data_IF_603908380405
#
_entry.id   IF_603908380405
#
_cell.length_a   1.000
_cell.length_b   1.000
_cell.length_c   1.000
_cell.angle_alpha   90.00
_cell.angle_beta   90.00
_cell.angle_gamma   90.00
#
_symmetry.space_group_name_H-M   'P 1'
#
loop_
_entity.id
_entity.type
_entity.pdbx_description
1 polymer ?
#
# COMPACT_ATOMS: atom_id res chain seq x y z
N UNK A 1 7.87 -23.86 -2.90
CA UNK A 1 8.53 -21.93 -3.24
C UNK A 1 7.27 -21.37 -2.49
N UNK A 2 7.25 -20.76 -1.24
CA UNK A 2 6.02 -20.00 -0.38
C UNK A 2 6.36 -18.89 -0.92
N UNK A 3 5.44 -18.59 -1.89
CA UNK A 3 5.65 -16.85 -2.51
C UNK A 3 5.15 -15.81 -0.95
N UNK A 4 5.52 -15.20 -0.97
CA UNK A 4 4.84 -13.87 -0.43
C UNK A 4 4.00 -13.39 -0.93
N UNK A 5 2.66 -13.26 -0.97
CA UNK A 5 1.69 -12.83 -1.44
C UNK A 5 0.59 -11.65 -0.34
N UNK A 6 0.92 -10.64 -0.82
CA UNK A 6 -0.17 -9.66 -0.28
C UNK A 6 -1.19 -9.80 -0.45
N UNK A 7 -2.48 -9.84 0.76
CA UNK A 7 -3.82 -9.68 0.22
C UNK A 7 -4.24 -7.99 0.50
N UNK A 8 -5.25 -8.06 -0.52
CA UNK A 8 -5.99 -6.61 -0.25
C UNK A 8 -7.14 -6.80 0.26
N UNK A 9 -7.58 -5.97 0.79
CA UNK A 9 -8.93 -5.57 1.58
C UNK A 9 -9.05 -3.91 1.01
N UNK A 10 -10.23 -3.54 -0.36
CA UNK A 10 -10.77 -2.24 -0.21
C UNK A 10 -11.64 -2.13 0.16
N UNK A 11 -12.09 -1.06 0.49
CA UNK A 11 -13.69 -0.25 0.80
C UNK A 11 -14.29 0.50 -0.12
N UNK A 12 -15.21 0.81 -0.56
CA UNK A 12 -14.97 1.94 -1.39
C UNK A 12 -15.92 2.64 -0.39
N UNK A 13 -15.66 4.25 0.18
CA UNK A 13 -16.66 4.59 1.05
C UNK A 13 -17.21 6.02 0.16
N UNK A 14 -18.47 5.22 -0.41
CA UNK A 14 -19.08 6.55 -0.66
C UNK A 14 -19.35 7.68 0.64
N UNK A 15 -18.88 9.02 0.49
CA UNK A 15 -19.25 10.06 1.28
C UNK A 15 -20.23 10.65 1.00
N UNK A 16 -21.49 10.64 1.94
CA UNK A 16 -22.73 11.00 1.84
C UNK A 16 -22.28 12.47 2.71
N UNK A 17 -22.25 13.61 1.81
CA UNK A 17 -22.51 14.45 2.50
C UNK A 17 -23.09 15.19 3.45
N UNK A 18 -22.92 15.13 4.56
CA UNK A 18 -23.80 15.49 6.03
C UNK A 18 -23.38 17.76 5.79
N UNK A 19 -24.37 18.16 5.23
CA UNK A 19 -24.13 19.37 4.84
C UNK A 19 -24.26 20.47 6.20
N UNK A 20 -24.08 19.64 7.40
CA UNK A 20 -24.21 20.28 8.32
C UNK A 20 -22.92 20.58 9.55
N UNK A 21 -21.56 20.21 8.78
CA UNK A 21 -20.21 20.80 9.49
C UNK A 21 -19.67 21.38 8.63
N UNK A 22 -19.33 22.69 8.85
CA UNK A 22 -18.37 23.38 8.30
C UNK A 22 -16.69 22.91 8.18
N UNK A 23 -16.60 22.10 7.75
CA UNK A 23 -15.06 21.44 6.88
C UNK A 23 -15.19 21.53 5.28
N UNK A 24 -13.75 23.06 5.27
CA UNK A 24 -14.04 22.94 3.77
C UNK A 24 -13.35 21.76 2.90
N UNK A 25 -14.35 20.56 2.86
CA UNK A 25 -13.82 19.98 1.94
C UNK A 25 -13.95 20.29 0.41
N UNK A 26 -12.96 20.30 0.10
CA UNK A 26 -12.26 20.17 -1.72
C UNK A 26 -12.93 19.36 -2.34
N UNK A 27 -14.17 19.73 -3.17
CA UNK A 27 -14.48 18.64 -4.04
C UNK A 27 -13.91 18.89 -5.13
N UNK A 28 -13.44 17.53 -5.78
CA UNK A 28 -13.51 17.11 -7.07
C UNK A 28 -14.85 17.54 -8.31
N UNK A 29 -14.23 18.24 -9.55
CA UNK A 29 -14.90 18.89 -10.39
C UNK A 29 -14.79 18.77 -11.79
N UNK A 30 -15.65 17.97 -12.35
CA UNK A 30 -15.60 17.92 -14.05
C UNK A 30 -16.47 19.05 -14.98
N UNK A 31 -16.68 19.30 -15.89
CA UNK A 31 -17.89 19.91 -16.96
C UNK A 31 -19.09 19.59 -16.12
N UNK A 32 -19.67 18.70 -15.91
CA UNK A 32 -20.98 18.40 -14.93
C UNK A 32 -21.03 17.59 -14.18
N UNK A 33 -20.16 17.69 -13.24
CA UNK A 33 -20.96 16.43 -12.12
C UNK A 33 -19.31 17.16 -11.14
N UNK A 34 -19.92 17.52 -10.15
CA UNK A 34 -19.07 17.05 -8.80
C UNK A 34 -18.91 16.14 -7.85
N UNK A 35 -17.77 15.39 -7.54
CA UNK A 35 -17.34 13.91 -6.84
C UNK A 35 -16.21 14.25 -5.91
N UNK A 36 -16.50 13.04 -5.19
CA UNK A 36 -14.92 12.95 -4.18
C UNK A 36 -15.47 11.62 -4.00
N UNK A 37 -14.25 10.91 -4.52
CA UNK A 37 -14.06 9.44 -4.33
C UNK A 37 -13.12 8.94 -3.61
N UNK A 38 -13.14 8.42 -2.13
CA UNK A 38 -12.01 8.41 -1.70
C UNK A 38 -12.33 6.57 -1.30
N UNK A 39 -11.19 6.04 -1.33
CA UNK A 39 -10.31 4.48 -1.19
C UNK A 39 -9.93 4.15 0.02
N UNK A 40 -10.14 3.42 0.85
CA UNK A 40 -9.32 2.65 2.09
C UNK A 40 -8.98 1.58 1.07
N UNK A 41 -7.29 1.47 1.33
CA UNK A 41 -6.35 0.44 1.28
C UNK A 41 -5.96 -0.11 1.74
N UNK A 42 -6.17 -1.44 2.30
CA UNK A 42 -5.45 -2.25 3.33
C UNK A 42 -4.79 -3.69 2.85
N UNK A 43 -3.33 -3.65 3.11
CA UNK A 43 -2.61 -4.48 2.13
C UNK A 43 -1.84 -4.90 3.40
N UNK A 44 -2.27 -6.39 3.56
CA UNK A 44 -1.68 -7.42 4.52
C UNK A 44 -0.14 -8.31 4.05
N UNK A 45 0.71 -8.56 4.73
CA UNK A 45 1.39 -9.44 4.24
C UNK A 45 0.77 -10.73 4.17
N UNK A 46 1.01 -11.68 3.42
CA UNK A 46 0.59 -12.67 3.66
C UNK A 46 1.41 -14.05 4.96
N UNK A 47 0.54 -14.31 5.30
CA UNK A 47 0.73 -14.99 7.07
C UNK A 47 0.93 -14.05 7.80
N UNK A 48 0.78 -12.58 7.91
CA UNK A 48 1.11 -11.23 8.86
C UNK A 48 2.68 -11.56 9.34
N UNK A 49 3.38 -11.92 8.14
CA UNK A 49 5.07 -11.89 8.68
C UNK A 49 5.03 -10.50 8.94
N UNK A 50 5.78 -9.98 10.13
CA UNK A 50 6.13 -8.83 10.72
C UNK A 50 7.54 -8.66 9.62
N UNK A 51 7.04 -8.01 8.61
CA UNK A 51 8.34 -7.39 7.63
C UNK A 51 8.56 -6.31 7.08
N UNK A 52 7.48 -5.35 7.32
CA UNK A 52 7.68 -3.68 6.99
C UNK A 52 7.88 -3.30 8.52
N UNK A 53 9.17 -2.59 7.91
CA UNK A 53 9.72 -1.43 9.06
C UNK A 53 9.35 -0.01 7.89
N UNK A 54 10.30 0.98 8.96
CA UNK A 54 10.22 2.21 8.39
C UNK A 54 10.38 2.23 6.80
N UNK A 55 11.55 1.87 7.01
CA UNK A 55 12.59 1.77 5.59
C UNK A 55 11.94 1.11 4.35
N UNK A 56 10.89 -0.05 4.67
CA UNK A 56 10.65 -0.78 3.79
C UNK A 56 8.87 -0.08 3.37
N UNK A 57 8.33 0.75 4.38
CA UNK A 57 6.91 1.59 4.28
C UNK A 57 7.27 2.50 3.50
N UNK A 58 8.35 3.38 3.89
CA UNK A 58 8.46 4.57 2.97
C UNK A 58 9.10 4.06 1.20
N UNK A 59 9.55 3.10 0.91
CA UNK A 59 10.03 2.57 -0.53
C UNK A 59 8.15 2.03 -0.57
N UNK A 60 7.74 1.35 0.26
CA UNK A 60 6.15 0.84 -0.64
C UNK A 60 5.44 2.25 -0.80
N UNK A 61 5.47 3.71 -0.18
CA UNK A 61 5.10 4.81 -0.22
C UNK A 61 5.34 5.38 -1.68
N UNK A 62 6.63 5.02 -1.67
CA UNK A 62 7.18 5.76 -3.39
C UNK A 62 6.74 4.98 -4.04
N UNK A 63 6.48 3.80 -4.42
CA UNK A 63 6.32 3.06 -5.31
C UNK A 63 4.49 3.17 -5.86
N UNK A 64 3.39 3.67 -4.53
CA UNK A 64 2.19 3.74 -4.60
C UNK A 64 2.09 5.35 -5.31
N UNK A 65 3.31 6.46 -4.96
CA UNK A 65 3.16 7.74 -5.26
C UNK A 65 2.97 7.42 -7.29
N UNK A 66 4.85 6.55 -7.46
CA UNK A 66 5.37 6.76 -8.62
C UNK A 66 3.99 5.98 -9.71
N UNK A 67 3.11 4.78 -9.37
CA UNK A 67 2.24 4.35 -10.00
C UNK A 67 0.69 5.24 -10.16
N UNK A 68 0.52 6.10 -8.49
CA UNK A 68 -0.71 6.83 -8.78
C UNK A 68 -1.00 7.94 -10.28
N UNK A 69 0.93 8.28 -10.37
CA UNK A 69 0.73 9.37 -11.96
C UNK A 69 0.17 9.09 -12.91
N UNK A 70 0.53 7.73 -13.28
CA UNK A 70 -0.28 6.82 -14.06
C UNK A 70 -1.89 6.52 -14.47
N UNK A 71 -2.52 7.08 -13.08
CA UNK A 71 -3.92 6.28 -13.10
C UNK A 71 -5.11 7.97 -12.59
N UNK A 72 -4.48 9.07 -12.04
CA UNK A 72 -5.46 9.97 -11.79
C UNK A 72 -5.49 9.95 -10.50
N UNK A 73 -4.89 9.37 -9.52
CA UNK A 73 -5.25 8.90 -8.19
C UNK A 73 -3.87 9.65 -7.71
N UNK A 74 -4.33 10.37 -6.30
CA UNK A 74 -3.61 11.04 -5.37
C UNK A 74 -3.66 10.68 -3.70
N UNK A 75 -2.67 10.23 -3.44
CA UNK A 75 -2.63 9.42 -2.27
C UNK A 75 -2.29 10.53 -0.80
N UNK A 76 -3.48 10.48 -0.29
CA UNK A 76 -3.88 11.19 1.24
C UNK A 76 -3.62 11.01 2.50
N UNK A 77 -3.26 9.70 2.81
CA UNK A 77 -3.13 9.32 4.06
C UNK A 77 -2.07 7.65 3.69
N UNK A 78 -1.04 7.55 4.79
CA UNK A 78 -0.30 6.58 4.62
C UNK A 78 0.02 6.23 6.15
N UNK A 79 -0.37 4.77 6.51
CA UNK A 79 0.19 4.57 7.50
C UNK A 79 0.63 3.11 7.55
N UNK A 80 1.21 2.34 8.70
CA UNK A 80 1.38 1.08 8.66
C UNK A 80 2.16 0.81 9.51
N UNK A 81 1.93 -1.01 10.08
CA UNK A 81 2.40 -1.67 11.20
C UNK A 81 3.85 -2.57 10.66
N UNK A 82 3.92 -3.24 11.66
CA UNK A 82 5.00 -4.20 11.07
C UNK A 82 4.48 -5.58 9.94
N UNK A 83 2.80 -5.97 9.78
CA UNK A 83 2.54 -6.91 9.19
C UNK A 83 1.48 -6.37 7.61
N UNK A 84 1.18 -4.70 8.50
CA UNK A 84 0.35 -4.26 7.02
C UNK A 84 0.39 -2.53 6.42
N UNK A 85 -0.17 -2.59 5.63
CA UNK A 85 -0.52 -1.11 5.48
C UNK A 85 -1.81 -0.61 5.23
N UNK A 86 -2.00 0.32 5.94
CA UNK A 86 -3.35 1.75 5.46
C UNK A 86 -2.66 2.68 4.84
N UNK A 87 -3.47 3.22 3.79
CA UNK A 87 -3.10 3.65 2.42
C UNK A 87 -4.86 3.87 1.85
N UNK A 88 -5.09 5.62 2.54
CA UNK A 88 -6.34 6.48 1.76
C UNK A 88 -5.64 7.08 0.62
N UNK A 89 -6.71 6.91 -0.03
CA UNK A 89 -6.17 7.49 -1.56
C UNK A 89 -7.61 8.40 -2.54
N UNK A 90 -7.45 9.14 -3.22
CA UNK A 90 -8.78 9.99 -3.41
C UNK A 90 -8.50 9.25 -5.52
N UNK A 91 -9.62 9.00 -5.89
CA UNK A 91 -9.26 8.08 -7.58
C UNK A 91 -10.54 9.98 -7.99
N UNK A 92 -10.50 9.30 -9.40
CA UNK A 92 -11.71 10.34 -10.26
C UNK A 92 -12.24 9.03 -10.90
N UNK A 93 -13.74 9.71 -11.30
CA UNK A 93 -14.67 8.23 -12.03
C UNK A 93 -14.20 7.54 -12.91
N UNK A 94 -13.05 8.15 -13.98
CA UNK A 94 -12.43 7.37 -14.36
C UNK A 94 -11.06 6.68 -14.67
N UNK A 95 -10.75 6.85 -12.94
CA UNK A 95 -9.44 5.98 -12.93
C UNK A 95 -9.87 4.64 -12.69
N UNK A 96 -8.81 3.87 -13.15
CA UNK A 96 -9.03 2.67 -13.65
C UNK A 96 -8.44 1.70 -12.15
N UNK A 97 -9.21 1.83 -11.32
CA UNK A 97 -8.62 1.29 -9.79
C UNK A 97 -7.97 -0.14 -10.04
N UNK A 98 -8.83 -1.16 -10.57
CA UNK A 98 -8.39 -2.50 -10.58
C UNK A 98 -7.08 -2.79 -11.05
N UNK A 99 -6.77 -1.91 -12.20
CA UNK A 99 -5.36 -1.46 -13.01
C UNK A 99 -4.60 -0.87 -12.23
N UNK A 100 -4.60 0.10 -11.29
CA UNK A 100 -3.76 0.52 -10.73
C UNK A 100 -3.69 -0.46 -9.54
N UNK A 101 -4.56 -0.86 -9.08
CA UNK A 101 -4.25 -1.52 -7.40
C UNK A 101 -3.45 -3.10 -8.32
N UNK A 102 -3.56 -3.62 -9.28
CA UNK A 102 -2.94 -4.77 -9.82
C UNK A 102 -1.65 -4.65 -9.84
N UNK A 103 -1.17 -3.32 -10.38
CA UNK A 103 0.46 -2.68 -11.13
C UNK A 103 1.04 -2.55 -9.62
N UNK A 104 0.39 -1.88 -8.53
CA UNK A 104 0.82 -1.48 -7.61
C UNK A 104 1.30 -2.64 -6.55
N UNK A 105 0.25 -3.76 -6.64
CA UNK A 105 0.38 -5.32 -5.89
C UNK A 105 1.81 -6.09 -7.01
N UNK A 106 1.55 -5.82 -7.78
CA UNK A 106 2.97 -6.51 -8.41
C UNK A 106 4.40 -5.44 -8.38
N UNK A 107 4.45 -4.79 -8.09
CA UNK A 107 5.64 -3.46 -8.21
C UNK A 107 5.84 -4.05 -6.46
N UNK A 108 4.77 -4.15 -5.70
CA UNK A 108 5.11 -4.11 -4.14
C UNK A 108 5.48 -5.40 -3.68
N UNK A 109 4.91 -6.45 -4.22
CA UNK A 109 4.97 -7.84 -4.12
C UNK A 109 6.70 -8.14 -4.26
N UNK A 110 7.28 -7.75 -5.26
CA UNK A 110 8.74 -7.65 -5.66
C UNK A 110 9.75 -7.34 -4.67
N UNK A 111 9.10 -5.93 -4.14
CA UNK A 111 10.09 -5.88 -3.29
C UNK A 111 9.85 -6.34 -1.49
N UNK A 112 8.64 -6.84 -1.13
CA UNK A 112 8.28 -7.37 -0.54
C UNK A 112 9.16 -9.10 -0.24
N UNK A 113 8.81 -9.36 -1.24
CA UNK A 113 9.89 -10.84 -1.27
C UNK A 113 11.29 -10.28 -1.50
N UNK A 114 12.18 -9.66 -1.85
CA UNK A 114 13.85 -9.25 -1.93
C UNK A 114 13.96 -8.83 -0.67
N UNK A 115 13.36 -8.18 0.08
CA UNK A 115 13.49 -7.84 1.43
C UNK A 115 13.38 -9.32 2.42
N UNK A 116 12.38 -9.81 2.15
CA UNK A 116 12.28 -11.43 2.87
C UNK A 116 13.82 -12.08 2.78
N UNK A 117 13.58 -12.71 1.57
CA UNK A 117 15.02 -13.28 1.12
C UNK A 117 16.55 -12.51 1.86
N UNK A 118 16.67 -11.40 1.73
CA UNK A 118 17.60 -10.47 1.82
C UNK A 118 17.82 -11.21 3.92
N UNK A 119 16.49 -10.99 4.41
CA UNK A 119 16.63 -10.64 6.21
C UNK A 119 16.85 -12.82 6.15
N UNK A 120 16.58 -13.61 5.09
CA UNK A 120 16.61 -15.05 5.47
C UNK A 120 18.46 -15.42 5.49
N UNK A 121 19.22 -14.66 4.17
CA UNK A 121 20.47 -14.77 3.75
C UNK A 121 21.11 -14.00 4.95
N UNK A 122 21.24 -13.20 5.45
CA UNK A 122 21.94 -12.71 6.93
C UNK A 122 21.27 -13.24 8.16
N UNK A 123 20.30 -14.22 8.73
CA UNK A 123 20.34 -15.37 9.35
C UNK A 123 21.14 -16.41 9.21
N UNK A 124 20.98 -16.91 7.91
CA UNK A 124 21.63 -17.79 7.72
C UNK A 124 23.29 -17.95 8.03
N UNK A 125 23.59 -16.39 7.48
CA UNK A 125 25.17 -16.40 8.09
C UNK A 125 25.68 -16.11 9.05
N UNK A 126 24.40 -15.77 10.48
CA UNK A 126 24.91 -15.63 11.57
C UNK A 126 24.82 -17.02 12.37
N UNK A 127 23.87 -18.06 11.70
CA UNK A 127 23.13 -19.22 12.27
C UNK A 127 24.75 -20.32 11.79
N UNK A 128 25.38 -19.96 10.44
CA UNK A 128 26.68 -20.86 10.07
C UNK A 128 28.15 -20.12 10.80
N UNK A 129 27.82 -18.94 11.75
CA UNK A 129 29.12 -18.13 11.81
C UNK A 129 29.30 -19.27 13.36
N UNK A 130 28.56 -19.73 13.97
CA UNK A 130 28.48 -20.73 14.93
C UNK A 130 28.64 -21.88 15.24
N UNK A 131 29.37 -22.06 14.37
CA UNK A 131 30.55 -23.63 13.76
C UNK A 131 31.55 -23.17 14.08
N UNK A 132 32.63 -22.80 15.16
CA UNK A 132 33.75 -23.36 15.68
C UNK A 132 34.01 -23.03 17.00
N UNK A 133 33.85 -23.47 18.11
CA UNK A 133 34.66 -23.50 19.05
C UNK A 133 34.05 -24.65 19.47
N UNK A 134 35.38 -25.73 19.56
CA UNK A 134 35.69 -26.52 20.38
C UNK A 134 36.70 -26.59 20.48
#
# INVERSE_FOLDING_TARGET
RRAAVIYYKYKRRSVVLDFRKDIAMELDTNNHSVFMLNYHLIMCVKYRNNVIDDAISLRLKEIFKNICLNYNISLEEWNHDKDHVHVLFRGQPNSEISKFINAYKSASSRLIKKNIQKSRNIYGRICSGHKAIV
#
